data_IF_487630583897
#
_entry.id   IF_487630583897
#
_cell.length_a   1.000
_cell.length_b   1.000
_cell.length_c   1.000
_cell.angle_alpha   90.00
_cell.angle_beta   90.00
_cell.angle_gamma   90.00
#
_symmetry.space_group_name_H-M   'P 1'
#
loop_
_entity.id
_entity.type
_entity.pdbx_description
1 polymer ?
#
# COMPACT_ATOMS: atom_id res chain seq x y z
N UNK A 1 -18.86 35.25 -10.06
CA UNK A 1 -19.82 34.22 -10.63
C UNK A 1 -19.44 33.24 -11.29
N UNK A 2 -18.94 32.41 -10.27
CA UNK A 2 -18.74 30.61 -11.10
C UNK A 2 -19.04 30.09 -9.76
N UNK A 3 -20.37 29.34 -9.77
CA UNK A 3 -20.47 27.84 -8.87
C UNK A 3 -19.83 26.62 -9.62
N UNK A 4 -19.60 26.03 -9.18
CA UNK A 4 -19.21 24.88 -8.82
C UNK A 4 -19.42 23.97 -8.19
N UNK A 5 -20.43 23.26 -8.74
CA UNK A 5 -20.65 21.86 -7.94
C UNK A 5 -20.02 20.73 -7.11
N UNK A 6 -19.91 20.84 -5.80
CA UNK A 6 -19.06 20.00 -4.54
C UNK A 6 -20.33 18.34 -5.06
N UNK A 7 -19.75 17.70 -5.71
CA UNK A 7 -20.86 16.33 -5.80
C UNK A 7 -20.13 16.09 -4.36
N UNK A 8 -20.90 16.10 -3.35
CA UNK A 8 -21.12 15.47 -1.86
C UNK A 8 -21.26 13.64 -2.43
N UNK A 9 -20.86 12.49 -2.19
CA UNK A 9 -20.98 11.23 -1.88
C UNK A 9 -21.68 11.11 -0.79
N UNK A 10 -22.38 11.19 -0.68
CA UNK A 10 -23.11 10.98 1.06
C UNK A 10 -23.33 9.13 0.93
N UNK A 11 -22.25 8.60 2.34
CA UNK A 11 -22.10 7.24 2.28
C UNK A 11 -23.35 7.08 3.34
N UNK A 12 -24.64 6.72 2.79
CA UNK A 12 -25.67 6.35 3.85
C UNK A 12 -25.25 5.08 4.36
N UNK A 13 -25.04 5.43 5.68
CA UNK A 13 -25.32 4.32 7.17
C UNK A 13 -26.51 3.61 7.45
N UNK A 14 -27.15 2.77 6.59
CA UNK A 14 -28.32 1.96 7.09
C UNK A 14 -27.94 1.49 7.93
N UNK A 15 -28.39 1.73 9.45
CA UNK A 15 -29.02 1.55 11.06
C UNK A 15 -30.10 0.65 10.47
N UNK A 16 -29.96 -0.77 10.26
CA UNK A 16 -31.40 -1.23 9.76
C UNK A 16 -31.84 -2.04 12.01
N UNK A 17 -32.50 -1.05 12.10
CA UNK A 17 -33.44 -1.34 13.36
C UNK A 17 -34.48 -3.15 13.85
N UNK A 18 -33.65 -3.90 14.27
CA UNK A 18 -34.95 -5.08 14.12
C UNK A 18 -35.58 -4.69 15.18
N UNK A 19 -36.71 -4.56 14.92
CA UNK A 19 -38.33 -4.91 15.54
C UNK A 19 -38.95 -6.08 15.12
N UNK A 20 -39.03 -7.13 15.87
CA UNK A 20 -39.86 -8.13 15.98
C UNK A 20 -41.17 -7.76 15.87
N UNK A 21 -42.55 -8.49 14.75
CA UNK A 21 -43.37 -9.56 15.36
C UNK A 21 -44.04 -9.73 14.05
N UNK A 22 -44.74 -10.68 14.29
CA UNK A 22 -45.35 -10.91 12.49
C UNK A 22 -47.02 -11.44 12.65
N UNK A 23 -47.47 -11.33 11.09
CA UNK A 23 -48.37 -11.86 10.65
C UNK A 23 -48.44 -12.72 9.24
N UNK A 24 -48.41 -13.74 9.28
CA UNK A 24 -49.09 -14.72 8.29
C UNK A 24 -50.30 -14.19 7.11
N UNK A 25 -50.09 -15.29 6.21
CA UNK A 25 -50.76 -15.52 5.26
C UNK A 25 -51.72 -14.65 4.16
N UNK A 26 -50.83 -15.26 2.88
CA UNK A 26 -51.70 -16.34 1.88
C UNK A 26 -51.11 -16.20 0.75
N UNK A 27 -51.08 -17.63 -0.18
CA UNK A 27 -51.37 -18.05 -1.80
C UNK A 27 -52.02 -17.14 -2.38
N UNK A 28 -52.06 -16.69 -3.26
CA UNK A 28 -52.84 -16.68 -4.93
C UNK A 28 -51.69 -16.94 -6.07
N UNK A 29 -51.92 -17.84 -7.17
CA UNK A 29 -50.74 -17.98 -8.18
C UNK A 29 -51.20 -17.33 -9.73
N UNK A 30 -50.53 -17.53 -10.48
CA UNK A 30 -50.81 -17.44 -11.60
C UNK A 30 -50.77 -16.19 -12.88
N UNK A 31 -49.94 -16.62 -14.12
CA UNK A 31 -50.37 -16.68 -15.60
C UNK A 31 -49.59 -14.80 -16.10
N UNK A 32 -48.60 -15.85 -16.83
CA UNK A 32 -48.00 -15.48 -18.09
C UNK A 32 -48.01 -14.01 -18.79
N UNK A 33 -46.97 -13.52 -19.27
CA UNK A 33 -46.97 -13.62 -20.75
C UNK A 33 -45.57 -12.86 -21.12
N UNK A 34 -44.95 -13.85 -22.36
CA UNK A 34 -43.65 -13.63 -23.50
C UNK A 34 -44.08 -12.33 -23.95
N UNK A 35 -42.65 -11.69 -24.00
CA UNK A 35 -42.83 -10.80 -25.05
C UNK A 35 -41.11 -11.21 -25.61
N UNK A 36 -40.79 -11.47 -26.72
CA UNK A 36 -39.49 -11.04 -28.10
C UNK A 36 -39.35 -10.19 -27.64
N UNK A 37 -37.54 -10.21 -27.69
CA UNK A 37 -37.10 -9.38 -28.80
C UNK A 37 -35.58 -10.00 -29.35
N UNK A 38 -35.89 -9.54 -30.44
CA UNK A 38 -35.13 -10.05 -31.96
C UNK A 38 -33.68 -9.40 -31.55
N UNK A 39 -32.69 -10.39 -31.54
CA UNK A 39 -30.88 -10.24 -31.74
C UNK A 39 -30.54 -9.84 -32.86
N UNK A 40 -29.74 -9.40 -33.69
CA UNK A 40 -29.58 -8.80 -35.08
C UNK A 40 -27.82 -9.44 -34.38
N UNK A 41 -27.83 -10.39 -35.04
CA UNK A 41 -26.30 -10.51 -35.22
C UNK A 41 -25.83 -10.11 -36.13
N UNK A 42 -24.41 -9.32 -36.07
CA UNK A 42 -23.58 -8.82 -37.12
C UNK A 42 -21.98 -9.43 -36.94
N UNK A 43 -21.90 -9.89 -38.07
CA UNK A 43 -20.76 -10.31 -38.43
C UNK A 43 -19.69 -9.56 -38.47
N UNK A 44 -18.75 -9.91 -37.42
CA UNK A 44 -17.15 -9.18 -38.04
C UNK A 44 -16.30 -10.54 -38.33
N UNK A 45 -15.49 -10.31 -39.58
CA UNK A 45 -15.09 -11.19 -40.44
C UNK A 45 -13.53 -10.74 -39.70
N UNK A 46 -13.36 -12.40 -39.89
CA UNK A 46 -11.76 -12.42 -39.83
C UNK A 46 -10.70 -11.65 -41.03
N UNK A 47 -9.52 -11.19 -40.64
CA UNK A 47 -8.61 -11.04 -41.34
C UNK A 47 -6.74 -11.28 -40.43
N UNK A 48 -6.22 -11.99 -41.25
CA UNK A 48 -5.03 -12.05 -40.57
C UNK A 48 -4.00 -11.27 -41.20
N UNK A 49 -2.83 -11.03 -40.11
CA UNK A 49 -1.55 -10.60 -40.96
C UNK A 49 0.11 -10.78 -39.54
N UNK A 50 -0.23 -11.75 -39.61
CA UNK A 50 1.49 -12.01 -39.63
C UNK A 50 2.56 -11.24 -38.71
N UNK A 51 2.75 -11.62 -38.23
CA UNK A 51 4.50 -11.65 -37.34
C UNK A 51 5.42 -11.18 -38.09
N UNK A 52 6.13 -10.35 -37.42
CA UNK A 52 7.73 -10.31 -37.79
C UNK A 52 8.23 -10.73 -37.02
N UNK A 53 9.29 -11.60 -37.72
CA UNK A 53 10.50 -12.16 -36.81
C UNK A 53 11.60 -11.69 -36.17
N UNK A 54 11.81 -12.33 -34.82
CA UNK A 54 12.78 -12.22 -34.17
C UNK A 54 14.08 -12.42 -34.63
N UNK A 55 15.60 -11.23 -34.70
CA UNK A 55 16.77 -11.35 -35.10
C UNK A 55 17.50 -10.98 -34.09
N UNK A 56 17.99 -12.00 -33.62
CA UNK A 56 18.97 -11.94 -32.28
C UNK A 56 20.57 -12.09 -33.63
N UNK A 57 21.04 -10.64 -32.90
CA UNK A 57 22.56 -10.83 -33.34
C UNK A 57 23.28 -10.68 -32.32
N UNK A 58 24.21 -11.60 -31.98
CA UNK A 58 25.16 -11.89 -31.06
C UNK A 58 26.52 -11.52 -31.78
N UNK A 59 27.28 -10.40 -31.39
CA UNK A 59 28.56 -9.93 -31.27
C UNK A 59 29.23 -9.97 -30.28
N UNK A 60 30.11 -11.28 -29.82
CA UNK A 60 30.89 -10.58 -28.96
C UNK A 60 32.28 -10.18 -29.02
N UNK A 61 32.64 -9.23 -28.29
CA UNK A 61 34.30 -9.31 -28.41
C UNK A 61 35.05 -9.29 -26.82
N UNK A 62 35.60 -10.09 -26.27
CA UNK A 62 36.50 -10.49 -25.35
C UNK A 62 38.05 -9.87 -25.62
N UNK A 63 38.67 -9.30 -24.44
CA UNK A 63 40.05 -9.28 -24.10
C UNK A 63 40.26 -8.20 -24.75
N UNK A 64 40.99 -7.55 -24.40
CA UNK A 64 42.49 -6.81 -23.57
C UNK A 64 42.84 -5.83 -22.49
N UNK A 65 43.66 -6.96 -21.76
CA UNK A 65 44.66 -6.49 -20.61
C UNK A 65 45.69 -5.73 -21.05
N UNK A 66 45.73 -4.66 -20.52
CA UNK A 66 47.33 -4.18 -20.19
C UNK A 66 47.55 -3.23 -19.46
N UNK A 67 47.77 -3.44 -18.48
CA UNK A 67 48.76 -3.16 -17.31
C UNK A 67 49.25 -1.58 -17.62
N UNK A 68 49.60 -0.49 -16.49
CA UNK A 68 50.29 -0.11 -15.81
C UNK A 68 50.29 0.55 -14.69
N UNK A 69 50.67 0.26 -14.00
CA UNK A 69 51.64 0.66 -12.94
C UNK A 69 51.88 2.23 -12.39
N UNK A 70 51.79 2.32 -11.06
CA UNK A 70 52.27 3.30 -10.21
C UNK A 70 52.97 4.67 -10.43
N UNK A 71 52.26 5.65 -9.56
CA UNK A 71 53.15 6.92 -9.08
C UNK A 71 52.82 7.50 -8.08
N UNK A 72 53.39 7.07 -6.89
CA UNK A 72 53.17 7.52 -5.64
C UNK A 72 53.77 9.16 -6.03
N UNK A 73 53.47 10.03 -5.62
CA UNK A 73 53.93 11.51 -5.41
C UNK A 73 53.19 12.24 -3.90
N UNK A 74 54.10 12.36 -3.44
CA UNK A 74 53.50 13.16 -1.96
C UNK A 74 53.47 14.35 -1.84
N UNK A 75 52.87 14.58 -1.84
CA UNK A 75 52.01 16.74 -1.47
C UNK A 75 51.47 16.60 -0.13
N UNK A 76 52.07 17.00 1.05
CA UNK A 76 52.11 17.54 2.46
C UNK A 76 51.13 18.53 1.72
N UNK A 77 49.96 19.13 2.32
CA UNK A 77 49.54 20.05 2.77
C UNK A 77 48.07 20.06 3.96
N UNK A 78 48.96 20.54 4.82
CA UNK A 78 48.69 20.73 6.10
C UNK A 78 48.19 22.45 6.16
N UNK A 79 46.66 21.93 6.13
CA UNK A 79 45.58 22.85 5.73
C UNK A 79 44.31 22.32 6.86
N UNK A 80 44.62 22.81 8.01
CA UNK A 80 43.57 23.30 8.86
C UNK A 80 41.91 23.74 8.23
N UNK A 81 41.10 23.21 7.62
CA UNK A 81 39.60 23.19 7.37
C UNK A 81 39.25 23.64 8.96
N UNK A 82 39.45 24.81 9.47
CA UNK A 82 38.28 24.80 11.21
C UNK A 82 37.03 25.07 10.42
N UNK A 83 36.13 23.07 10.32
CA UNK A 83 34.88 22.95 9.88
C UNK A 83 34.12 23.23 11.06
N UNK A 84 33.69 24.43 10.53
CA UNK A 84 32.26 25.26 11.78
C UNK A 84 30.69 24.53 10.60
N UNK A 85 31.02 23.54 11.97
CA UNK A 85 30.27 22.33 11.03
C UNK A 85 28.45 23.27 10.61
N UNK A 86 28.58 23.27 9.46
CA UNK A 86 27.85 23.23 8.61
C UNK A 86 26.16 22.66 9.60
N UNK A 87 25.32 23.39 10.05
CA UNK A 87 24.21 22.73 10.56
C UNK A 87 23.49 22.77 9.38
N UNK A 88 22.63 20.77 9.54
CA UNK A 88 22.70 20.94 8.61
C UNK A 88 20.69 21.63 8.03
N UNK A 89 20.03 21.44 7.27
CA UNK A 89 18.73 22.00 7.02
C UNK A 89 17.66 21.59 7.79
N UNK A 90 18.26 19.81 7.81
CA UNK A 90 17.56 19.14 8.82
C UNK A 90 17.09 19.55 10.27
N UNK A 91 18.92 19.77 10.93
CA UNK A 91 18.81 20.24 12.31
C UNK A 91 17.59 21.43 12.73
N UNK A 92 18.15 22.68 11.17
CA UNK A 92 17.23 23.97 11.75
C UNK A 92 16.16 23.70 11.78
N UNK A 93 15.36 22.52 10.93
CA UNK A 93 13.78 22.61 10.73
C UNK A 93 13.54 21.97 12.00
N UNK A 94 13.96 21.03 12.81
CA UNK A 94 13.70 20.57 13.87
C UNK A 94 13.75 21.17 15.34
N UNK A 95 14.75 22.72 14.98
CA UNK A 95 14.76 23.64 15.97
C UNK A 95 13.63 25.02 15.28
N UNK A 96 12.57 24.48 15.07
CA UNK A 96 11.61 25.35 14.00
C UNK A 96 12.40 26.67 13.64
N UNK A 97 13.46 26.58 13.29
CA UNK A 97 14.30 27.81 12.25
C UNK A 97 14.26 27.31 10.76
N UNK A 98 14.43 26.87 10.38
CA UNK A 98 13.93 26.21 9.10
C UNK A 98 12.75 26.06 9.11
N UNK A 99 12.70 25.72 7.08
CA UNK A 99 10.69 25.63 6.86
C UNK A 99 11.03 24.39 5.85
N UNK A 100 9.71 23.47 5.99
CA UNK A 100 9.76 22.66 4.19
C UNK A 100 8.73 23.48 3.52
N UNK A 101 8.82 23.17 2.39
CA UNK A 101 7.96 23.71 1.03
C UNK A 101 6.82 22.82 1.15
N UNK A 102 5.84 22.93 1.01
CA UNK A 102 4.58 22.01 0.82
C UNK A 102 4.42 22.39 -0.82
N UNK A 103 3.98 21.39 -1.33
CA UNK A 103 3.74 21.94 -2.54
C UNK A 103 2.43 20.66 -3.09
N UNK A 104 1.92 21.19 -4.03
CA UNK A 104 0.70 20.05 -4.23
C UNK A 104 1.32 19.32 -5.55
N UNK A 105 2.68 19.81 -6.17
CA UNK A 105 2.88 18.46 -7.32
C UNK A 105 3.21 17.16 -6.37
N UNK A 106 3.74 16.91 -5.41
CA UNK A 106 3.54 16.00 -4.71
C UNK A 106 2.41 15.59 -4.23
N UNK A 107 1.97 14.05 -4.80
CA UNK A 107 0.34 13.86 -4.53
C UNK A 107 1.40 13.23 -2.65
N UNK A 108 1.06 14.12 -2.07
CA UNK A 108 1.66 13.66 -0.80
C UNK A 108 0.68 13.13 0.72
N UNK A 109 0.08 11.87 -0.07
CA UNK A 109 -0.81 11.16 0.85
C UNK A 109 -2.39 12.45 1.21
N UNK A 110 -3.06 11.80 2.02
CA UNK A 110 -4.56 12.30 2.27
C UNK A 110 -5.00 13.29 3.01
N UNK A 111 -3.56 13.79 3.97
CA UNK A 111 -3.29 14.83 4.42
C UNK A 111 -2.97 16.17 3.53
N UNK A 112 -2.05 15.94 3.62
CA UNK A 112 -1.39 16.99 2.50
C UNK A 112 -1.89 17.28 1.12
N UNK A 113 -2.39 16.24 0.83
CA UNK A 113 -3.45 16.89 -0.38
C UNK A 113 -4.35 17.45 0.13
N UNK A 114 -5.22 17.82 0.95
CA UNK A 114 -6.52 18.57 1.45
C UNK A 114 -5.53 20.00 2.31
N UNK A 115 -4.66 20.20 2.28
CA UNK A 115 -3.97 21.15 2.57
C UNK A 115 -3.65 22.39 1.88
N UNK A 116 -5.19 23.25 1.91
CA UNK A 116 -4.98 23.97 0.91
C UNK A 116 -4.49 25.62 1.71
N UNK A 117 -3.96 26.37 1.61
CA UNK A 117 -3.20 26.50 0.01
C UNK A 117 -2.07 25.67 -0.01
N UNK A 118 -1.71 25.40 -1.24
CA UNK A 118 0.05 24.76 -2.01
C UNK A 118 0.75 25.72 -2.02
N UNK A 119 1.89 25.46 -1.96
CA UNK A 119 2.91 25.96 -2.41
C UNK A 119 3.01 26.67 -0.75
N UNK A 120 3.25 26.55 0.12
CA UNK A 120 3.68 27.25 1.31
C UNK A 120 4.75 26.73 2.11
N UNK A 121 5.01 27.54 2.96
CA UNK A 121 6.76 27.21 3.53
C UNK A 121 5.90 27.18 5.11
N UNK A 122 6.23 26.19 6.05
CA UNK A 122 5.95 25.32 6.95
C UNK A 122 7.45 25.59 7.90
N UNK A 123 7.06 25.98 8.75
CA UNK A 123 8.15 25.53 10.58
C UNK A 123 7.33 24.12 10.69
N UNK A 124 8.09 23.49 11.76
CA UNK A 124 7.93 22.27 12.37
C UNK A 124 6.84 22.20 13.24
N UNK A 125 6.74 23.78 13.95
CA UNK A 125 5.45 23.86 14.59
C UNK A 125 4.33 24.16 13.33
N UNK A 126 4.32 25.05 12.89
CA UNK A 126 3.14 25.09 11.40
C UNK A 126 2.71 23.74 10.96
N UNK A 127 3.62 22.91 10.46
CA UNK A 127 3.39 21.78 9.97
C UNK A 127 2.82 20.70 11.20
N UNK A 128 2.63 20.82 12.16
CA UNK A 128 2.41 19.64 13.21
C UNK A 128 0.55 20.39 13.80
N UNK A 129 0.65 22.11 13.35
CA UNK A 129 -0.39 22.30 13.31
C UNK A 129 -1.64 22.05 12.53
N UNK A 130 -1.28 22.10 11.04
CA UNK A 130 -1.84 22.00 10.23
C UNK A 130 -2.27 20.42 10.51
N UNK A 131 -1.12 19.81 10.41
CA UNK A 131 -1.99 18.52 11.11
C UNK A 131 -3.02 18.34 11.95
N UNK A 132 -2.77 18.52 13.13
CA UNK A 132 -4.32 18.92 13.93
C UNK A 132 -5.52 19.29 13.22
N UNK A 133 -5.14 20.69 12.86
CA UNK A 133 -6.27 21.15 12.37
C UNK A 133 -6.92 20.00 11.06
N UNK A 134 -6.39 19.48 10.64
CA UNK A 134 -7.22 18.60 9.48
C UNK A 134 -7.65 17.77 10.21
N UNK A 135 -7.04 17.06 11.44
CA UNK A 135 -7.85 15.91 12.31
C UNK A 135 -9.01 16.38 12.77
N UNK A 136 -8.99 17.08 13.49
CA UNK A 136 -9.73 18.00 13.77
C UNK A 136 -11.43 18.55 12.57
N UNK A 137 -11.06 18.85 11.99
CA UNK A 137 -11.61 19.19 10.09
C UNK A 137 -12.48 18.00 9.46
N UNK A 138 -11.82 16.84 9.70
CA UNK A 138 -11.83 15.43 9.12
C UNK A 138 -12.51 14.62 9.86
N UNK A 139 -12.45 14.51 11.62
CA UNK A 139 -13.30 13.87 12.08
C UNK A 139 -14.34 14.60 12.70
N UNK A 140 -14.00 15.34 12.52
CA UNK A 140 -15.24 16.25 13.98
C UNK A 140 -14.49 16.11 15.35
N UNK A 141 -13.25 16.23 15.06
CA UNK A 141 -12.47 15.82 16.89
C UNK A 141 -12.00 17.44 17.28
N UNK A 142 -12.45 17.56 18.71
CA UNK A 142 -12.20 18.74 19.00
C UNK A 142 -10.84 18.69 20.43
N UNK A 143 -10.22 19.58 20.18
CA UNK A 143 -8.58 19.24 21.40
C UNK A 143 -8.15 18.03 21.30
N UNK A 144 -7.77 17.54 19.84
CA UNK A 144 -6.64 16.94 19.37
C UNK A 144 -5.28 18.00 20.18
N UNK A 145 -4.34 16.75 20.56
CA UNK A 145 -3.29 17.28 21.44
C UNK A 145 -1.92 16.43 20.99
N UNK A 146 -0.69 17.43 20.67
CA UNK A 146 0.44 16.65 20.40
C UNK A 146 0.68 15.69 21.61
N UNK A 147 1.04 14.68 21.48
CA UNK A 147 1.32 13.19 22.76
C UNK A 147 2.95 13.11 22.42
N UNK A 148 3.92 13.32 21.26
CA UNK A 148 4.87 13.18 20.77
C UNK A 148 5.38 13.62 19.60
N UNK A 149 6.62 14.19 19.45
CA UNK A 149 6.99 14.60 17.83
C UNK A 149 8.86 13.65 17.77
N UNK A 150 8.99 12.37 17.48
CA UNK A 150 9.91 11.68 17.01
C UNK A 150 10.76 11.88 15.87
N UNK A 151 12.15 11.75 15.63
CA UNK A 151 12.40 11.89 14.20
C UNK A 151 14.09 10.56 14.02
N UNK A 152 13.83 10.48 12.94
CA UNK A 152 15.37 9.90 12.69
C UNK A 152 16.17 10.41 11.51
N UNK A 153 16.70 10.28 11.28
CA UNK A 153 17.72 10.24 9.69
C UNK A 153 18.16 8.88 9.04
N UNK A 154 17.16 8.74 7.99
CA UNK A 154 17.22 7.33 6.99
C UNK A 154 18.24 7.73 5.73
N UNK A 155 18.56 6.54 4.74
CA UNK A 155 19.36 7.11 3.49
C UNK A 155 18.84 6.11 2.95
N UNK A 156 17.35 6.83 1.74
CA UNK A 156 16.20 6.77 1.14
C UNK A 156 17.38 5.87 -0.18
N UNK A 157 17.15 4.53 -0.64
CA UNK A 157 17.24 3.65 -1.68
C UNK A 157 19.21 3.66 -1.25
N UNK A 158 19.45 3.94 -0.31
CA UNK A 158 20.96 3.88 -0.02
C UNK A 158 21.90 4.47 -1.05
N UNK A 159 21.99 5.73 -0.97
CA UNK A 159 22.72 6.34 -1.52
C UNK A 159 23.95 6.86 -0.97
N UNK A 160 23.98 6.89 0.26
CA UNK A 160 24.31 7.47 0.97
C UNK A 160 24.38 9.31 1.77
N UNK A 161 23.35 9.82 1.03
CA UNK A 161 22.46 11.35 1.34
C UNK A 161 21.51 10.80 2.58
N UNK A 162 21.53 11.53 3.59
CA UNK A 162 19.83 11.34 4.60
C UNK A 162 18.81 12.27 4.35
N UNK A 163 18.30 11.61 4.50
CA UNK A 163 16.81 11.99 4.36
C UNK A 163 15.90 12.09 6.19
N UNK A 164 15.41 13.31 6.23
CA UNK A 164 14.58 13.47 7.86
C UNK A 164 13.19 12.73 8.02
N UNK A 165 13.18 11.55 8.66
CA UNK A 165 11.96 11.14 8.53
C UNK A 165 11.54 11.67 10.31
N UNK A 166 9.98 11.77 10.45
CA UNK A 166 9.55 12.60 11.38
C UNK A 166 7.84 11.91 11.58
N UNK A 167 7.86 11.36 12.62
CA UNK A 167 6.95 10.67 13.24
C UNK A 167 5.46 11.96 14.26
N UNK A 168 4.50 12.06 14.02
CA UNK A 168 3.90 13.14 15.05
C UNK A 168 3.21 12.24 15.87
N UNK A 169 2.50 11.93 16.72
CA UNK A 169 1.44 11.31 17.76
C UNK A 169 0.85 12.24 18.17
N UNK A 170 -0.42 12.33 17.78
CA UNK A 170 -1.80 13.41 18.12
C UNK A 170 -2.40 12.14 19.63
N UNK A 171 -3.25 12.70 20.37
CA UNK A 171 -4.42 12.09 21.29
C UNK A 171 -5.21 13.02 20.69
N UNK A 172 -6.60 12.51 20.57
CA UNK A 172 -7.79 12.94 20.53
C UNK A 172 -9.30 11.87 21.33
N UNK A 173 -9.72 11.83 20.58
CA UNK A 173 -11.19 10.77 20.91
C UNK A 173 -10.32 9.08 20.69
N UNK A 174 -9.63 9.59 19.45
CA UNK A 174 -8.56 8.53 18.63
C UNK A 174 -7.21 8.70 18.92
N UNK A 175 -5.87 7.94 18.66
CA UNK A 175 -4.68 7.91 18.48
C UNK A 175 -4.50 8.10 17.25
N UNK A 176 -3.76 9.29 16.43
CA UNK A 176 -3.02 9.16 15.10
C UNK A 176 -1.97 9.42 15.01
N UNK A 177 -1.00 8.63 14.35
CA UNK A 177 0.54 8.55 14.23
C UNK A 177 0.87 9.02 12.58
N UNK A 178 1.16 10.07 12.67
CA UNK A 178 1.93 10.84 11.49
C UNK A 178 3.12 10.91 10.99
N UNK A 179 3.36 10.15 10.01
CA UNK A 179 4.72 9.40 9.20
C UNK A 179 5.42 10.78 7.63
N UNK A 180 5.86 11.87 8.28
CA UNK A 180 6.65 12.33 6.62
C UNK A 180 8.10 11.93 6.39
N UNK A 181 8.09 11.82 5.67
CA UNK A 181 9.79 12.09 5.12
C UNK A 181 9.85 13.50 4.26
N UNK A 182 11.22 13.99 4.73
CA UNK A 182 11.65 15.17 4.11
C UNK A 182 12.99 15.08 3.37
N UNK A 183 13.03 15.43 1.98
CA UNK A 183 14.37 15.77 1.71
C UNK A 183 14.56 16.86 1.20
N UNK A 184 16.46 16.90 0.88
CA UNK A 184 16.50 18.35 0.67
C UNK A 184 16.67 18.54 -1.28
N UNK A 185 15.88 19.72 -1.78
CA UNK A 185 16.66 19.85 -3.05
C UNK A 185 16.43 21.27 -3.51
N UNK A 186 17.42 21.52 -3.87
CA UNK A 186 18.46 22.72 -4.04
C UNK A 186 18.37 23.62 -3.03
N UNK A 187 18.68 23.19 -1.52
CA UNK A 187 18.26 24.07 -0.36
C UNK A 187 17.45 24.35 0.49
N UNK A 188 16.26 23.66 -0.47
CA UNK A 188 14.79 23.46 0.33
C UNK A 188 14.26 22.65 0.83
N UNK A 189 13.87 22.34 1.50
CA UNK A 189 13.24 20.80 2.42
C UNK A 189 11.66 20.61 1.51
N UNK A 190 11.41 19.26 1.02
CA UNK A 190 10.01 18.96 0.64
C UNK A 190 10.21 17.84 1.14
N UNK A 191 8.53 17.68 1.65
CA UNK A 191 7.86 16.07 1.31
C UNK A 191 7.98 15.41 0.66
N UNK A 192 8.37 14.34 0.63
CA UNK A 192 8.68 13.19 -0.43
C UNK A 192 7.60 11.93 -0.10
N UNK A 193 7.20 11.54 0.94
CA UNK A 193 6.12 10.71 1.97
C UNK A 193 5.36 11.69 2.76
N UNK A 194 3.96 10.77 3.02
CA UNK A 194 3.45 11.24 3.94
C UNK A 194 2.72 9.82 4.41
N UNK A 195 2.26 9.77 5.11
CA UNK A 195 1.34 8.67 5.88
C UNK A 195 0.98 9.04 7.00
N UNK A 196 -0.35 8.49 7.18
CA UNK A 196 -1.84 8.93 8.85
C UNK A 196 -1.59 7.25 8.81
N UNK A 197 -1.55 6.76 10.33
CA UNK A 197 -1.93 6.06 10.98
C UNK A 197 -3.12 5.98 12.23
N UNK A 198 -4.33 5.30 11.99
CA UNK A 198 -5.16 5.42 12.75
C UNK A 198 -5.26 4.30 13.94
N UNK A 199 -5.94 3.90 14.53
CA UNK A 199 -6.31 3.54 16.27
C UNK A 199 -5.92 1.39 15.74
N UNK A 200 -6.21 1.32 14.27
CA UNK A 200 -5.85 0.07 14.12
C UNK A 200 -5.11 -0.24 12.50
N UNK A 201 -3.86 0.81 12.61
CA UNK A 201 -2.62 0.76 11.29
C UNK A 201 -1.70 0.71 12.05
N UNK A 202 -0.40 0.51 11.26
CA UNK A 202 0.56 0.73 11.67
C UNK A 202 1.88 0.88 10.51
N UNK A 203 2.81 1.43 11.06
CA UNK A 203 3.70 1.80 9.45
C UNK A 203 5.22 1.55 10.05
N UNK A 204 5.92 1.07 9.60
CA UNK A 204 7.40 0.57 9.84
C UNK A 204 7.87 1.36 8.73
N UNK A 205 8.71 1.97 9.19
CA UNK A 205 9.93 2.78 8.13
C UNK A 205 11.20 1.98 8.16
N UNK A 206 11.76 1.93 7.65
CA UNK A 206 13.58 0.95 7.43
C UNK A 206 14.05 2.39 7.30
N UNK A 207 15.87 1.93 7.37
CA UNK A 207 16.74 3.09 7.93
C UNK A 207 17.23 3.43 5.80
N UNK A 208 16.54 2.68 5.00
CA UNK A 208 16.71 2.65 3.56
C UNK A 208 15.17 3.02 2.80
N UNK A 209 14.27 3.63 3.30
CA UNK A 209 13.35 4.17 3.55
C UNK A 209 12.17 3.23 2.23
N UNK A 210 12.11 2.14 2.89
CA UNK A 210 11.35 1.19 2.46
C UNK A 210 10.52 1.09 3.67
N UNK A 211 8.71 0.94 2.97
CA UNK A 211 8.00 1.27 3.99
C UNK A 211 7.01 0.03 3.81
N UNK A 212 6.74 -0.69 5.21
CA UNK A 212 5.49 -1.38 5.21
C UNK A 212 4.22 -0.79 6.25
N UNK A 213 2.55 -0.79 5.89
CA UNK A 213 2.06 -0.73 6.75
C UNK A 213 0.74 -1.27 6.45
N UNK A 214 0.14 -1.58 7.60
CA UNK A 214 -0.93 -2.59 8.06
C UNK A 214 -2.20 -1.77 8.77
N UNK A 215 -3.17 -2.40 7.93
CA UNK A 215 -4.46 -1.97 8.24
C UNK A 215 -5.45 -2.93 8.95
N UNK A 216 -6.40 -2.41 9.67
CA UNK A 216 -7.83 -3.41 9.80
C UNK A 216 -8.79 -2.35 9.86
N UNK A 217 -9.93 -3.14 8.92
CA UNK A 217 -10.76 -2.20 8.46
C UNK A 217 -12.04 -2.66 8.94
N UNK A 218 -11.95 -3.78 10.01
CA UNK A 218 -12.98 -4.77 10.69
C UNK A 218 -12.93 -5.79 11.01
N UNK A 219 -13.38 -6.77 11.77
CA UNK A 219 -13.52 -8.15 12.16
C UNK A 219 -12.77 -9.03 11.05
N UNK A 220 -12.43 -8.91 9.72
CA UNK A 220 -12.31 -9.85 8.65
C UNK A 220 -11.32 -8.88 7.08
N UNK A 221 -11.31 -7.84 7.67
CA UNK A 221 -10.94 -7.24 6.81
C UNK A 221 -9.65 -6.43 7.46
N UNK A 222 -8.47 -6.97 6.44
CA UNK A 222 -7.12 -6.49 6.49
C UNK A 222 -6.12 -5.94 5.18
N UNK A 223 -5.76 -4.96 5.42
CA UNK A 223 -4.82 -4.45 4.10
C UNK A 223 -3.51 -4.49 4.65
N UNK A 224 -2.28 -4.52 3.64
CA UNK A 224 -1.03 -4.64 3.92
C UNK A 224 -0.37 -4.05 2.71
N UNK A 225 0.49 -2.67 2.77
CA UNK A 225 1.18 -1.67 1.82
C UNK A 225 2.51 -1.70 1.95
N UNK A 226 2.92 -2.45 0.97
CA UNK A 226 4.32 -2.04 0.37
C UNK A 226 5.32 -0.95 -0.51
N UNK A 227 5.48 -0.53 0.14
CA UNK A 227 6.38 0.90 -0.94
C UNK A 227 7.61 1.34 -0.41
N UNK A 228 8.54 2.24 -1.16
CA UNK A 228 9.29 2.87 -0.54
C UNK A 228 9.82 3.92 -1.31
N UNK A 229 10.62 4.86 -0.90
CA UNK A 229 11.34 5.75 -1.47
C UNK A 229 12.72 5.76 -1.84
N UNK A 230 12.83 5.99 -3.38
CA UNK A 230 14.28 6.08 -3.64
C UNK A 230 15.24 7.12 -3.10
N UNK A 231 16.67 6.96 -3.75
CA UNK A 231 17.69 7.75 -3.62
C UNK A 231 17.52 9.59 -4.01
N UNK A 232 16.71 9.45 -5.02
CA UNK A 232 16.00 10.72 -5.90
C UNK A 232 14.81 11.37 -4.13
N UNK A 233 14.35 10.48 -3.97
CA UNK A 233 13.11 11.25 -3.12
C UNK A 233 11.56 11.32 -4.04
N UNK A 234 11.82 9.69 -4.79
CA UNK A 234 10.53 9.27 -5.94
C UNK A 234 9.70 8.24 -4.83
N UNK A 235 8.47 8.48 -4.96
CA UNK A 235 7.68 7.29 -3.96
C UNK A 235 7.90 6.30 -5.40
N UNK A 236 8.08 4.66 -4.79
CA UNK A 236 7.35 3.71 -5.55
C UNK A 236 6.28 2.98 -4.80
N UNK A 237 5.17 2.87 -5.05
CA UNK A 237 4.14 1.45 -4.93
C UNK A 237 4.83 0.37 -5.79
N UNK A 238 4.82 -0.57 -4.48
CA UNK A 238 4.90 -2.04 -4.94
C UNK A 238 3.92 -2.62 -4.57
N UNK A 239 2.79 -2.99 -4.01
CA UNK A 239 1.77 -3.76 -3.60
C UNK A 239 0.85 -3.22 -2.51
N UNK A 240 -0.53 -3.57 -2.68
CA UNK A 240 -1.69 -3.23 -1.80
C UNK A 240 -2.08 -4.49 -1.41
N UNK A 241 -2.21 -5.87 -0.88
CA UNK A 241 -2.77 -6.86 -0.55
C UNK A 241 -3.63 -6.91 0.66
N UNK A 242 -4.97 -6.88 0.03
CA UNK A 242 -6.21 -6.90 0.79
C UNK A 242 -6.37 -8.15 1.39
N UNK A 243 -6.88 -8.67 2.58
CA UNK A 243 -7.55 -9.90 2.79
C UNK A 243 -8.33 -10.07 3.25
N UNK A 244 -9.51 -10.21 2.27
CA UNK A 244 -10.70 -10.21 3.18
C UNK A 244 -11.08 -11.89 3.42
N UNK A 245 -11.42 -11.49 5.15
CA UNK A 245 -12.11 -12.88 5.74
C UNK A 245 -11.61 -14.28 5.65
N UNK A 246 -11.03 -14.88 6.91
CA UNK A 246 -10.70 -15.81 7.31
C UNK A 246 -12.18 -16.79 6.75
N UNK A 247 -11.88 -17.72 5.64
CA UNK A 247 -13.13 -18.48 5.34
C UNK A 247 -13.14 -19.66 6.68
N UNK A 248 -13.64 -19.14 7.56
CA UNK A 248 -14.29 -19.90 8.98
C UNK A 248 -15.25 -20.87 8.90
N UNK A 249 -14.85 -22.00 9.23
CA UNK A 249 -16.08 -23.16 9.86
C UNK A 249 -16.49 -22.46 10.58
N UNK A 250 -17.95 -22.40 10.76
CA UNK A 250 -19.39 -22.30 11.76
C UNK A 250 -19.36 -20.99 12.05
N UNK A 251 -18.80 -19.68 12.08
CA UNK A 251 -18.72 -18.77 12.82
C UNK A 251 -19.63 -17.48 12.01
N UNK A 252 -18.84 -16.92 10.82
CA UNK A 252 -19.00 -15.67 9.67
C UNK A 252 -19.11 -16.84 8.12
N UNK A 253 -20.34 -16.36 7.93
CA UNK A 253 -20.66 -16.62 6.26
C UNK A 253 -19.27 -17.13 5.76
N UNK A 254 -18.81 -17.49 4.64
CA UNK A 254 -17.77 -16.99 3.89
C UNK A 254 -18.18 -16.61 2.63
N UNK A 255 -18.66 -15.15 2.82
CA UNK A 255 -19.40 -14.38 1.70
C UNK A 255 -17.40 -13.60 0.71
N UNK A 256 -17.29 -13.94 -0.37
CA UNK A 256 -16.28 -13.34 -1.13
C UNK A 256 -16.82 -12.23 -1.79
N UNK A 257 -15.83 -10.97 -1.84
CA UNK A 257 -15.76 -10.00 -2.58
C UNK A 257 -14.89 -9.93 -3.44
N UNK A 258 -15.39 -9.87 -4.99
CA UNK A 258 -14.52 -9.92 -5.91
C UNK A 258 -15.33 -9.53 -7.34
N UNK A 259 -14.92 -8.85 -8.33
CA UNK A 259 -15.44 -8.42 -9.61
C UNK A 259 -16.78 -7.59 -9.22
N UNK A 260 -16.83 -6.57 -8.13
CA UNK A 260 -17.62 -5.84 -7.72
C UNK A 260 -18.36 -6.15 -7.29
N UNK A 261 -18.67 -7.88 -7.05
CA UNK A 261 -19.70 -8.42 -6.29
C UNK A 261 -19.68 -9.60 -4.94
N UNK A 262 -20.71 -9.60 -4.17
CA UNK A 262 -20.59 -10.68 -3.19
C UNK A 262 -21.09 -11.95 -3.43
N UNK A 263 -20.38 -12.95 -3.25
CA UNK A 263 -20.28 -14.20 -3.87
C UNK A 263 -20.07 -15.63 -2.32
N UNK A 264 -21.27 -15.86 -2.33
CA UNK A 264 -21.68 -16.96 -1.36
C UNK A 264 -21.18 -18.31 -1.29
N UNK A 265 -20.27 -18.68 -0.62
CA UNK A 265 -19.93 -20.32 -0.64
C UNK A 265 -21.01 -20.73 -0.09
N UNK A 266 -21.16 -22.19 -0.79
CA UNK A 266 -22.16 -22.75 -0.15
C UNK A 266 -22.26 -23.95 1.14
N UNK A 267 -22.92 -23.67 2.02
CA UNK A 267 -22.70 -24.88 2.92
C UNK A 267 -22.17 -26.65 2.72
N UNK A 268 -22.05 -26.43 1.63
CA UNK A 268 -22.14 -28.05 0.94
C UNK A 268 -20.86 -28.01 0.98
N UNK A 269 -19.85 -26.72 -0.15
CA UNK A 269 -18.68 -26.54 -0.21
C UNK A 269 -18.20 -26.56 0.82
N UNK A 270 -18.45 -25.26 2.07
CA UNK A 270 -17.55 -25.27 3.31
C UNK A 270 -17.51 -26.71 4.17
N UNK A 271 -18.31 -27.36 3.77
CA UNK A 271 -18.56 -28.59 4.50
C UNK A 271 -17.83 -30.10 4.03
N UNK A 272 -17.02 -29.82 3.00
CA UNK A 272 -15.70 -30.35 2.26
C UNK A 272 -14.51 -29.94 2.20
N UNK A 273 -14.62 -28.15 2.63
CA UNK A 273 -13.04 -28.08 3.05
C UNK A 273 -12.66 -28.42 4.43
N UNK A 274 -11.22 -29.27 4.00
CA UNK A 274 -10.43 -29.47 5.55
C UNK A 274 -9.68 -28.31 5.50
N UNK A 275 -9.70 -27.48 7.27
CA UNK A 275 -9.40 -25.90 7.59
C UNK A 275 -9.85 -24.79 7.08
N UNK A 276 -8.76 -23.92 7.68
CA UNK A 276 -9.62 -22.45 7.10
C UNK A 276 -8.96 -22.20 6.41
N UNK A 277 -9.33 -21.26 5.54
CA UNK A 277 -9.00 -21.16 4.34
C UNK A 277 -8.72 -19.18 4.14
N UNK A 278 -7.60 -18.15 3.91
CA UNK A 278 -7.17 -16.91 3.57
C UNK A 278 -7.74 -16.04 1.96
N UNK A 279 -8.47 -15.91 1.98
CA UNK A 279 -8.45 -14.91 0.40
C UNK A 279 -8.30 -14.03 0.04
N UNK A 280 -6.98 -13.88 -0.67
CA UNK A 280 -6.19 -12.41 -1.05
C UNK A 280 -6.63 -11.54 -2.26
N UNK A 281 -6.96 -10.44 -2.63
CA UNK A 281 -6.93 -9.50 -3.42
C UNK A 281 -5.56 -8.79 -3.50
N UNK A 282 -4.68 -8.82 -4.11
CA UNK A 282 -3.38 -8.16 -4.94
C UNK A 282 -3.61 -6.92 -5.47
N UNK A 283 -3.29 -5.48 -5.16
CA UNK A 283 -3.19 -4.47 -6.01
C UNK A 283 -1.44 -4.55 -6.79
N UNK A 284 -1.17 -4.68 -7.96
CA UNK A 284 0.05 -4.17 -8.10
C UNK A 284 0.65 -2.84 -8.62
N UNK A 285 -0.62 -2.15 -9.01
CA UNK A 285 -0.69 -1.14 -10.03
C UNK A 285 -1.26 0.44 -9.09
N UNK A 286 -1.68 0.48 -7.76
CA UNK A 286 -1.91 1.66 -7.32
C UNK A 286 -3.53 2.06 -7.54
N UNK A 287 -3.98 0.97 -8.27
CA UNK A 287 -5.71 1.38 -8.60
C UNK A 287 -6.31 1.07 -8.06
N UNK A 288 -6.62 1.29 -6.11
CA UNK A 288 -7.27 1.13 -4.98
C UNK A 288 -8.73 0.98 -5.22
N UNK A 289 -9.46 2.32 -6.40
CA UNK A 289 -11.19 2.32 -6.62
C UNK A 289 -11.19 1.36 -7.67
N UNK A 290 -10.16 0.64 -8.56
CA UNK A 290 -10.57 -0.21 -9.55
C UNK A 290 -9.91 -1.49 -9.51
N UNK A 291 -11.02 -2.50 -9.21
CA UNK A 291 -10.25 -3.97 -8.57
C UNK A 291 -9.82 -4.79 -10.43
N UNK A 292 -10.19 -4.00 -11.11
CA UNK A 292 -10.31 -4.58 -12.59
C UNK A 292 -8.64 -5.58 -13.15
N UNK A 293 -7.78 -5.01 -12.39
CA UNK A 293 -6.51 -4.96 -12.90
C UNK A 293 -5.26 -5.73 -11.65
N UNK A 294 -6.25 -6.48 -10.22
CA UNK A 294 -6.18 -6.99 -9.17
C UNK A 294 -6.44 -8.45 -9.67
N UNK A 295 -5.04 -9.18 -8.87
CA UNK A 295 -5.10 -10.40 -8.93
C UNK A 295 -5.29 -10.89 -7.50
N UNK A 296 -6.23 -12.55 -7.73
CA UNK A 296 -6.61 -12.99 -6.58
C UNK A 296 -5.72 -14.78 -6.44
N UNK A 297 -5.63 -14.58 -5.00
CA UNK A 297 -5.23 -15.77 -4.55
C UNK A 297 -6.36 -16.59 -3.63
N UNK A 298 -5.54 -17.29 -3.06
CA UNK A 298 -6.09 -17.88 -1.69
C UNK A 298 -4.98 -18.53 -1.15
N UNK A 299 -5.31 -19.37 0.62
CA UNK A 299 -4.10 -20.13 0.87
C UNK A 299 -5.01 -20.62 2.17
N UNK A 300 -3.94 -21.82 2.96
CA UNK A 300 -5.28 -22.42 4.02
C UNK A 300 -3.57 -21.60 4.81
N UNK A 301 -4.83 -21.14 5.79
CA UNK A 301 -4.59 -20.61 7.44
C UNK A 301 -3.85 -21.76 8.12
N UNK A 302 -2.47 -21.38 8.64
CA UNK A 302 -1.89 -22.53 9.80
C UNK A 302 -1.62 -20.97 11.24
N UNK A 303 -1.20 -21.51 12.20
CA UNK A 303 -1.26 -21.08 13.32
C UNK A 303 -0.22 -19.54 13.32
N UNK A 304 -1.19 -19.04 13.90
CA UNK A 304 -0.65 -16.92 13.81
C UNK A 304 0.73 -17.33 13.80
N UNK A 305 1.26 -16.00 13.03
CA UNK A 305 2.98 -15.75 13.05
C UNK A 305 3.30 -14.70 14.08
N UNK A 306 3.56 -15.71 15.30
CA UNK A 306 3.85 -14.84 16.58
C UNK A 306 5.48 -14.18 16.18
N UNK A 307 5.90 -14.88 15.33
CA UNK A 307 7.41 -13.84 15.14
C UNK A 307 7.70 -12.86 14.76
N UNK A 308 6.62 -12.17 14.94
CA UNK A 308 6.58 -10.55 14.61
C UNK A 308 7.39 -10.55 13.00
N UNK A 309 7.28 -11.56 12.54
CA UNK A 309 8.08 -11.69 11.08
C UNK A 309 6.54 -11.78 10.08
N UNK A 310 5.42 -11.83 10.31
CA UNK A 310 3.92 -11.16 9.68
C UNK A 310 4.56 -9.81 9.06
N UNK A 311 5.19 -8.78 8.80
CA UNK A 311 5.36 -7.63 8.17
C UNK A 311 6.17 -8.58 6.87
N UNK A 312 6.48 -9.71 6.65
CA UNK A 312 6.97 -9.81 5.23
C UNK A 312 6.01 -10.81 4.54
N UNK A 313 4.97 -10.74 4.66
CA UNK A 313 3.62 -11.89 3.69
C UNK A 313 2.50 -10.99 3.55
N UNK A 314 1.67 -10.96 2.88
CA UNK A 314 0.24 -11.15 2.39
C UNK A 314 -0.83 -10.95 3.70
N UNK A 315 -0.04 -11.79 5.05
CA UNK A 315 -1.29 -12.11 5.97
C UNK A 315 -0.73 -12.04 7.36
N UNK A 316 -1.21 -12.39 8.40
CA UNK A 316 -0.73 -12.65 9.61
C UNK A 316 -0.70 -13.22 10.18
N UNK A 317 -0.67 -14.66 9.24
CA UNK A 317 -0.94 -16.22 10.03
C UNK A 317 0.03 -16.85 8.71
N UNK A 318 0.83 -17.77 9.12
CA UNK A 318 1.89 -18.57 8.25
C UNK A 318 0.52 -19.34 7.71
N UNK A 319 0.66 -19.10 5.93
CA UNK A 319 0.25 -20.00 4.84
C UNK A 319 0.88 -20.97 4.54
N UNK A 320 -0.21 -22.18 4.27
CA UNK A 320 0.40 -23.36 4.11
C UNK A 320 0.96 -22.87 2.39
N UNK A 321 2.24 -24.09 1.93
CA UNK A 321 2.79 -23.94 1.07
C UNK A 321 1.52 -24.94 0.04
N UNK A 322 0.91 -25.69 0.26
CA UNK A 322 0.80 -26.71 -0.43
C UNK A 322 0.12 -26.66 -1.76
N UNK A 323 0.67 -26.13 -2.58
CA UNK A 323 0.61 -26.39 -4.43
C UNK A 323 -1.06 -26.71 -4.93
N UNK A 324 -0.67 -28.15 -4.08
CA UNK A 324 -2.25 -28.68 -4.82
C UNK A 324 -3.29 -28.67 -4.35
N UNK A 325 -3.91 -27.45 -3.51
CA UNK A 325 -4.84 -26.75 -3.58
C UNK A 325 -5.57 -25.59 -4.93
N UNK A 326 -4.26 -25.66 -5.62
CA UNK A 326 -4.45 -24.77 -6.71
C UNK A 326 -5.16 -25.55 -7.90
N UNK A 327 -4.87 -27.07 -8.02
CA UNK A 327 -5.67 -28.23 -8.99
C UNK A 327 -6.59 -27.72 -9.03
N UNK A 328 -7.02 -28.27 -10.57
CA UNK A 328 -8.41 -28.19 -10.58
C UNK A 328 -9.68 -28.97 -10.56
N UNK A 329 -9.10 -30.13 -9.76
CA UNK A 329 -9.94 -30.70 -9.58
C UNK A 329 -10.09 -30.53 -7.56
N UNK A 330 -9.70 -29.16 -7.11
CA UNK A 330 -9.90 -28.71 -5.77
C UNK A 330 -11.09 -28.15 -5.59
N UNK A 331 -11.91 -28.43 -4.46
CA UNK A 331 -13.00 -27.72 -4.29
C UNK A 331 -13.42 -26.17 -4.40
N UNK A 332 -12.34 -25.55 -3.73
CA UNK A 332 -12.33 -23.93 -4.11
C UNK A 332 -11.98 -23.74 -5.57
N UNK A 333 -10.81 -24.25 -6.09
CA UNK A 333 -10.64 -23.92 -7.64
C UNK A 333 -11.52 -24.34 -8.16
N UNK A 334 -12.29 -25.24 -8.16
CA UNK A 334 -13.67 -25.47 -9.34
C UNK A 334 -14.64 -24.55 -8.96
N UNK A 335 -14.69 -24.16 -7.91
CA UNK A 335 -15.47 -22.81 -7.22
C UNK A 335 -15.21 -21.48 -8.53
N UNK A 336 -14.06 -21.19 -7.89
CA UNK A 336 -13.54 -20.10 -8.53
C UNK A 336 -13.71 -20.17 -10.10
N UNK A 337 -13.31 -21.03 -10.89
CA UNK A 337 -13.48 -21.51 -12.16
C UNK A 337 -15.09 -21.29 -13.23
N UNK A 338 -15.55 -21.84 -12.03
CA UNK A 338 -17.06 -21.59 -11.97
C UNK A 338 -17.43 -20.14 -11.76
N UNK A 339 -17.46 -19.07 -11.18
CA UNK A 339 -16.96 -17.89 -11.35
C UNK A 339 -16.88 -16.93 -12.25
N UNK A 340 -15.63 -17.72 -13.18
CA UNK A 340 -15.21 -17.15 -13.84
C UNK A 340 -13.81 -16.46 -13.61
N UNK A 341 -13.49 -16.75 -12.21
CA UNK A 341 -12.48 -15.63 -11.30
C UNK A 341 -11.08 -16.44 -11.82
N UNK A 342 -10.12 -15.83 -11.94
CA UNK A 342 -8.76 -16.27 -12.54
C UNK A 342 -7.94 -16.14 -11.10
N UNK A 343 -7.61 -17.25 -10.68
CA UNK A 343 -6.47 -17.34 -9.43
C UNK A 343 -5.47 -18.02 -9.67
N UNK A 344 -3.91 -17.38 -8.86
CA UNK A 344 -2.80 -17.54 -8.78
C UNK A 344 -2.49 -18.18 -8.07
N UNK A 345 -1.50 -19.86 -8.23
CA UNK A 345 -0.62 -19.84 -6.96
C UNK A 345 -0.03 -19.04 -6.19
N UNK A 346 -0.09 -19.03 -5.05
CA UNK A 346 0.54 -18.10 -4.12
C UNK A 346 2.56 -17.64 -4.23
N UNK A 347 2.92 -18.77 -5.18
CA UNK A 347 4.36 -18.80 -5.76
C UNK A 347 4.21 -17.92 -7.39
N UNK A 348 2.91 -18.15 -7.51
CA UNK A 348 2.58 -17.13 -8.26
C UNK A 348 2.45 -15.62 -8.20
N UNK A 349 1.57 -15.27 -7.33
CA UNK A 349 1.99 -13.80 -7.25
C UNK A 349 3.36 -13.54 -6.34
N UNK A 350 3.78 -14.40 -5.28
CA UNK A 350 5.35 -13.96 -5.50
C UNK A 350 6.47 -13.96 -5.83
N UNK A 351 6.31 -14.45 -7.54
CA UNK A 351 7.18 -14.49 -8.76
C UNK A 351 6.35 -12.95 -9.33
N UNK A 352 5.35 -12.46 -8.87
CA UNK A 352 4.62 -11.21 -9.65
C UNK A 352 5.37 -10.07 -8.99
N UNK A 353 5.13 -9.98 -7.30
CA UNK A 353 5.57 -9.12 -6.60
C UNK A 353 7.18 -9.07 -6.54
N UNK A 354 7.98 -10.21 -6.95
CA UNK A 354 9.69 -9.58 -7.07
C UNK A 354 9.93 -9.11 -8.22
N UNK A 355 8.75 -9.06 -9.13
CA UNK A 355 9.29 -8.76 -10.51
C UNK A 355 8.72 -7.45 -10.09
N UNK A 356 7.66 -6.94 -10.01
CA UNK A 356 7.19 -5.58 -9.50
C UNK A 356 8.39 -4.91 -8.46
N UNK A 357 9.06 -5.35 -7.87
CA UNK A 357 9.85 -4.74 -6.82
C UNK A 357 11.54 -4.53 -8.11
N UNK A 358 11.84 -5.43 -8.56
CA UNK A 358 12.73 -5.25 -9.46
C UNK A 358 12.04 -4.34 -10.42
N UNK A 359 11.52 -4.23 -11.13
CA UNK A 359 10.97 -2.99 -12.09
C UNK A 359 10.67 -1.89 -11.08
N UNK A 360 10.39 -1.52 -10.19
CA UNK A 360 10.80 -0.27 -9.63
C UNK A 360 12.01 -0.06 -9.28
N UNK A 361 12.82 -0.98 -8.77
CA UNK A 361 14.30 -0.66 -8.68
C UNK A 361 14.61 -1.32 -7.00
N UNK A 362 13.62 -1.48 -6.28
CA UNK A 362 13.88 -2.39 -4.81
C UNK A 362 14.79 -3.68 -4.98
N UNK A 363 16.00 -2.77 -3.76
CA UNK A 363 16.82 -4.24 -4.16
C UNK A 363 16.62 -4.85 -2.70
N UNK A 364 17.20 -5.77 -2.90
CA UNK A 364 17.12 -6.84 -1.27
C UNK A 364 18.17 -6.19 -0.18
N UNK A 365 18.90 -5.57 -0.50
CA UNK A 365 19.64 -4.20 0.46
C UNK A 365 18.67 -3.49 1.30
N UNK A 366 17.97 -2.85 0.47
CA UNK A 366 17.06 -1.85 0.75
C UNK A 366 15.99 -2.57 1.30
N UNK A 367 14.95 -3.25 0.91
CA UNK A 367 14.61 -4.32 1.72
C UNK A 367 14.23 -5.16 3.13
N UNK A 368 15.68 -5.31 2.88
CA UNK A 368 16.04 -5.51 4.44
C UNK A 368 16.89 -4.72 4.91
N UNK A 369 17.27 -3.56 5.17
CA UNK A 369 17.34 -2.29 6.12
C UNK A 369 16.87 -2.49 7.60
N UNK A 370 17.62 -2.10 8.57
CA UNK A 370 16.65 -2.44 9.90
C UNK A 370 15.59 -1.37 9.77
N UNK A 371 15.15 -1.38 11.07
CA UNK A 371 13.98 -0.24 11.53
C UNK A 371 14.43 0.34 12.02
N UNK A 372 14.05 1.78 11.79
CA UNK A 372 14.59 2.82 11.71
C UNK A 372 14.30 3.10 13.44
N UNK A 373 15.50 3.50 14.23
CA UNK A 373 15.71 4.11 15.74
C UNK A 373 14.87 5.51 15.87
N UNK A 374 13.86 5.26 16.21
CA UNK A 374 13.81 6.89 16.91
C UNK A 374 13.63 7.32 17.82
N UNK A 375 14.66 9.56 17.58
CA UNK A 375 14.81 9.75 18.71
C UNK A 375 13.60 10.86 19.15
N UNK A 376 13.19 11.12 20.18
CA UNK A 376 12.68 11.78 20.90
C UNK A 376 12.29 13.41 20.63
N UNK A 377 11.72 14.63 20.34
CA UNK A 377 11.86 15.71 20.21
C UNK A 377 11.60 16.46 21.55
N UNK A 378 12.78 17.28 22.14
CA UNK A 378 12.09 17.53 23.32
C UNK A 378 11.88 18.63 23.35
#
# INVERSE_FOLDING_TARGET
>A
MLKRSLSLTLCILLLSSCANAPSETQVVEQVTSAQEASVQQTEVQSSNAQQPEKQIAAESNAALEQSIEENQDTATSDASIDETAQVSLYELFLSNEATVHIDSENNLGYFLSNIEPSGMDATLEDLVQLMIDSLDEDYGYSGTTIESIEYAFIDCGNDGNEELVICVTTLSIDYFTNYIILKEFDGQLKPVYVKVDGVRSQTFINEYGYIMSDGSSGASYHDFVKEYIDGNGKYHYIYTSMSATIIIFDEYGGDLYFNNEFHNLSEELLGILEGNFDFFQIDLYGTLEDDSDDVYSYARSLEYDNSGDGFRGYFYCNLDDDESIYDDSFPLMQYFNEQGLQIYSKKEIDTMIETKEIQEGLTQEIKNGKVVTWTLLD
#
